data_IF_629263658568
#
_entry.id   IF_629263658568
#
_cell.length_a   1.000
_cell.length_b   1.000
_cell.length_c   1.000
_cell.angle_alpha   90.00
_cell.angle_beta   90.00
_cell.angle_gamma   90.00
#
_symmetry.space_group_name_H-M   'P 1'
#
loop_
_entity.id
_entity.type
_entity.pdbx_description
1 polymer ?
#
# COMPACT_ATOMS: atom_id res chain seq x y z
N UNK A 1 25.96 6.72 7.57
CA UNK A 1 24.20 6.65 6.90
C UNK A 1 24.55 5.01 6.80
N UNK A 2 23.48 4.15 7.93
CA UNK A 2 23.96 2.91 7.79
C UNK A 2 23.40 2.19 6.70
N UNK A 3 24.49 1.37 5.59
CA UNK A 3 23.92 0.38 5.08
C UNK A 3 23.26 -0.58 5.62
N UNK A 4 22.10 -0.61 5.68
CA UNK A 4 21.26 -1.60 5.67
C UNK A 4 21.80 -2.48 4.65
N UNK A 5 22.72 -3.35 4.40
CA UNK A 5 22.72 -4.59 3.43
C UNK A 5 21.66 -5.02 3.42
N UNK A 6 20.87 -5.36 2.45
CA UNK A 6 19.55 -5.95 1.81
C UNK A 6 19.71 -7.36 2.36
N UNK A 7 19.29 -7.64 2.91
CA UNK A 7 19.27 -8.72 3.65
C UNK A 7 18.64 -10.44 2.88
N UNK A 8 17.62 -9.67 1.56
CA UNK A 8 17.11 -10.63 1.05
C UNK A 8 17.01 -9.73 -0.37
N UNK A 9 17.04 -10.39 -1.48
CA UNK A 9 17.58 -10.37 -3.17
C UNK A 9 15.25 -9.86 -3.42
N UNK A 10 15.95 -8.84 -4.29
CA UNK A 10 14.52 -8.50 -4.49
C UNK A 10 13.05 -9.80 -4.97
N UNK A 11 13.93 -10.93 -5.49
CA UNK A 11 12.98 -12.01 -6.00
C UNK A 11 12.55 -12.66 -4.30
N UNK A 12 13.44 -12.95 -3.28
CA UNK A 12 12.83 -13.03 -2.40
C UNK A 12 12.42 -12.17 -1.63
N UNK A 13 12.02 -10.80 -1.72
CA UNK A 13 10.96 -9.70 -0.84
C UNK A 13 9.64 -10.16 -1.90
N UNK A 14 10.18 -10.24 -3.58
CA UNK A 14 8.34 -10.66 -4.44
C UNK A 14 8.02 -11.63 -3.80
N UNK A 15 8.93 -13.04 -3.02
CA UNK A 15 8.28 -14.09 -2.62
C UNK A 15 7.45 -13.72 -1.67
N UNK A 16 8.23 -13.20 -0.65
CA UNK A 16 7.54 -12.63 0.54
C UNK A 16 5.84 -11.80 0.61
N UNK A 17 5.75 -10.78 -0.61
CA UNK A 17 4.95 -10.00 -0.29
C UNK A 17 3.60 -11.10 -1.20
N UNK A 18 4.10 -11.93 -2.05
CA UNK A 18 2.95 -13.13 -2.64
C UNK A 18 3.17 -13.63 -1.73
N UNK A 19 3.36 -14.43 -0.58
CA UNK A 19 3.15 -14.61 0.75
C UNK A 19 2.00 -14.13 1.65
N UNK A 20 2.40 -13.42 1.48
CA UNK A 20 1.57 -12.47 2.48
C UNK A 20 0.02 -11.76 1.80
N UNK A 21 -0.11 -11.64 0.22
CA UNK A 21 -0.95 -11.37 0.21
C UNK A 21 -2.03 -13.00 -0.40
N UNK A 22 -1.44 -14.28 -0.32
CA UNK A 22 -2.14 -15.00 -0.48
C UNK A 22 -2.08 -15.22 1.04
N UNK A 23 -1.86 -14.97 1.88
CA UNK A 23 -2.50 -15.08 3.43
C UNK A 23 -3.74 -13.79 3.74
N UNK A 24 -3.60 -12.75 3.22
CA UNK A 24 -4.72 -12.04 3.34
C UNK A 24 -6.09 -12.51 3.06
N UNK A 25 -5.85 -13.48 1.90
CA UNK A 25 -6.89 -13.30 1.04
C UNK A 25 -7.38 -14.74 1.65
N UNK A 26 -6.65 -15.74 2.12
CA UNK A 26 -7.13 -17.56 2.53
C UNK A 26 -7.59 -16.47 3.80
N UNK A 27 -7.35 -15.63 4.81
CA UNK A 27 -7.89 -15.26 5.82
C UNK A 27 -9.23 -14.31 5.18
N UNK A 28 -9.22 -13.76 4.51
CA UNK A 28 -10.28 -13.21 4.13
C UNK A 28 -11.81 -14.13 3.24
N UNK A 29 -10.96 -15.16 2.98
CA UNK A 29 -12.00 -15.86 2.73
C UNK A 29 -12.72 -16.96 3.76
N UNK A 30 -11.62 -17.11 4.84
CA UNK A 30 -12.44 -17.61 6.39
C UNK A 30 -13.64 -16.44 7.09
N UNK A 31 -13.09 -15.36 7.09
CA UNK A 31 -14.03 -14.23 7.42
C UNK A 31 -15.34 -13.90 6.34
N UNK A 32 -15.61 -14.08 5.31
CA UNK A 32 -16.86 -14.54 4.26
C UNK A 32 -17.50 -15.38 4.76
N UNK A 33 -17.02 -16.97 5.45
CA UNK A 33 -17.36 -18.03 5.58
C UNK A 33 -17.96 -18.02 6.60
N UNK A 34 -17.45 -16.94 7.80
CA UNK A 34 -18.25 -16.74 8.99
C UNK A 34 -17.04 -17.87 9.84
N UNK A 35 -16.11 -18.69 9.74
CA UNK A 35 -15.58 -19.42 10.36
C UNK A 35 -13.97 -18.67 10.76
N UNK A 36 -13.96 -17.57 10.74
CA UNK A 36 -12.80 -16.72 11.64
C UNK A 36 -12.51 -16.53 12.89
N UNK A 37 -11.57 -16.89 13.36
CA UNK A 37 -11.14 -16.69 14.69
C UNK A 37 -10.86 -15.37 15.23
N UNK A 38 -10.90 -14.87 16.51
CA UNK A 38 -10.44 -13.45 16.67
C UNK A 38 -8.83 -12.88 16.40
N UNK A 39 -8.13 -14.22 16.02
CA UNK A 39 -6.84 -14.18 15.56
C UNK A 39 -6.72 -14.02 14.37
N UNK A 40 -7.39 -14.64 13.67
CA UNK A 40 -7.63 -14.61 12.14
C UNK A 40 -8.13 -12.94 12.05
N UNK A 41 -9.06 -12.41 12.45
CA UNK A 41 -9.27 -10.99 11.90
C UNK A 41 -8.16 -10.05 12.83
N UNK A 42 -7.75 -9.94 13.52
CA UNK A 42 -6.30 -9.32 14.03
C UNK A 42 -5.17 -9.62 12.80
N UNK A 43 -5.18 -10.72 12.20
CA UNK A 43 -3.96 -10.98 11.51
C UNK A 43 -4.43 -10.53 10.24
N UNK A 44 -5.88 -10.47 9.93
CA UNK A 44 -6.29 -9.50 9.01
C UNK A 44 -6.20 -8.20 8.50
N UNK A 45 -6.46 -7.52 9.67
CA UNK A 45 -5.93 -6.00 9.67
C UNK A 45 -5.00 -5.68 9.47
N UNK A 46 -3.76 -6.52 9.72
CA UNK A 46 -2.81 -6.00 10.14
C UNK A 46 -2.36 -6.55 8.69
N UNK A 47 -2.42 -7.36 7.97
CA UNK A 47 -2.36 -7.78 6.59
C UNK A 47 -2.64 -6.87 5.72
N UNK A 48 -3.74 -6.54 5.95
CA UNK A 48 -4.49 -5.40 5.08
C UNK A 48 -3.65 -3.65 5.10
N UNK A 49 -3.07 -3.82 6.27
CA UNK A 49 -2.67 -2.34 6.57
C UNK A 49 -1.55 -2.43 5.91
N UNK A 50 -0.49 -3.57 5.87
CA UNK A 50 1.00 -3.82 5.22
C UNK A 50 0.47 -3.59 3.45
N UNK A 51 -0.32 -4.42 3.09
CA UNK A 51 -0.75 -4.10 1.88
C UNK A 51 -1.39 -2.58 1.19
N UNK A 52 -1.75 -2.03 1.82
CA UNK A 52 -2.58 -0.43 1.61
C UNK A 52 -1.16 0.64 1.53
N UNK A 53 -0.05 0.11 2.72
CA UNK A 53 0.83 0.69 3.12
C UNK A 53 2.21 0.50 1.45
N UNK A 54 1.67 -0.76 1.05
CA UNK A 54 2.86 -1.17 0.33
C UNK A 54 1.94 -0.92 -1.20
N UNK A 55 0.87 -0.72 -1.19
CA UNK A 55 0.08 0.07 -2.83
C UNK A 55 0.75 1.55 -2.91
N UNK A 56 0.50 2.25 -1.36
CA UNK A 56 0.98 3.88 -1.41
C UNK A 56 2.04 3.89 -1.68
N UNK A 57 3.22 3.01 -1.32
CA UNK A 57 4.51 3.23 -2.32
C UNK A 57 4.93 3.08 -3.70
N UNK A 58 4.14 2.08 -3.90
CA UNK A 58 4.37 1.46 -5.77
C UNK A 58 3.81 2.94 -6.52
N UNK A 59 2.52 3.24 -5.74
CA UNK A 59 1.30 4.60 -6.62
C UNK A 59 2.56 5.86 -6.51
N UNK A 60 3.21 5.93 -5.13
CA UNK A 60 4.30 7.09 -5.42
C UNK A 60 5.42 6.72 -6.22
N UNK A 61 6.07 5.74 -6.44
CA UNK A 61 7.34 5.62 -7.47
C UNK A 61 6.41 5.53 -8.86
N UNK A 62 5.21 5.26 -9.00
CA UNK A 62 5.03 5.22 -10.59
C UNK A 62 4.83 6.81 -10.92
N UNK A 63 3.84 7.33 -9.89
CA UNK A 63 3.94 8.72 -10.34
C UNK A 63 4.69 9.45 -10.06
N UNK A 64 5.75 9.22 -9.52
CA UNK A 64 7.59 9.95 -9.08
C UNK A 64 7.82 9.73 -10.95
N UNK A 65 7.88 8.59 -11.08
CA UNK A 65 8.41 8.06 -12.76
C UNK A 65 8.03 9.25 -14.11
N UNK A 66 6.33 8.92 -14.07
CA UNK A 66 5.51 9.64 -14.62
C UNK A 66 5.55 11.20 -14.54
N UNK A 67 5.61 11.65 -13.86
CA UNK A 67 6.22 13.27 -13.54
C UNK A 67 7.46 13.71 -14.09
N UNK A 68 8.48 12.86 -14.05
CA UNK A 68 9.90 12.84 -14.49
C UNK A 68 9.56 12.61 -16.22
N UNK A 69 8.73 12.24 -16.50
CA UNK A 69 8.11 12.08 -18.12
C UNK A 69 7.96 13.03 -18.48
N UNK A 70 7.28 14.37 -17.77
CA UNK A 70 6.59 15.51 -17.97
C UNK A 70 4.91 15.38 -18.10
N UNK A 71 4.81 14.36 -17.21
CA UNK A 71 3.66 13.92 -17.40
C UNK A 71 2.51 14.47 -16.45
N UNK A 72 1.19 15.14 -16.63
CA UNK A 72 0.32 15.87 -15.61
C UNK A 72 -0.04 14.48 -14.60
N UNK A 73 0.49 14.59 -13.42
CA UNK A 73 0.53 13.31 -12.23
C UNK A 73 0.28 14.39 -10.90
N UNK A 74 -0.36 13.47 -10.25
CA UNK A 74 -0.64 14.46 -8.80
C UNK A 74 0.99 13.82 -8.40
N UNK A 75 1.70 14.29 -7.79
CA UNK A 75 2.91 14.13 -6.69
C UNK A 75 2.85 14.28 -5.75
N UNK A 76 3.10 13.78 -4.50
CA UNK A 76 2.78 14.11 -3.34
C UNK A 76 3.79 15.25 -2.79
N UNK A 77 4.57 15.94 -3.68
CA UNK A 77 5.96 16.84 -3.30
C UNK A 77 4.93 18.52 -3.91
N UNK A 78 4.06 18.73 -2.99
CA UNK A 78 3.42 20.32 -3.22
C UNK A 78 4.94 20.88 -1.83
N UNK A 79 5.35 21.77 -2.35
CA UNK A 79 6.39 22.57 -1.33
C UNK A 79 6.51 23.11 -0.45
N UNK A 80 5.80 22.17 0.49
CA UNK A 80 6.01 22.51 1.78
C UNK A 80 5.48 21.18 2.75
N UNK A 81 5.23 20.04 2.92
CA UNK A 81 4.92 19.00 3.11
C UNK A 81 5.62 17.47 3.34
N UNK A 82 5.95 17.18 3.86
CA UNK A 82 7.11 16.12 4.61
C UNK A 82 5.73 14.67 4.33
N UNK A 83 6.37 13.54 3.03
CA UNK A 83 5.27 12.59 3.18
C UNK A 83 5.14 11.87 4.45
N UNK A 84 4.63 11.93 5.32
CA UNK A 84 4.51 11.05 6.41
C UNK A 84 3.40 10.41 6.04
N UNK A 85 3.56 9.02 6.06
CA UNK A 85 2.69 7.91 5.97
C UNK A 85 2.01 8.07 6.77
N UNK A 86 0.80 8.33 6.06
CA UNK A 86 -0.81 8.54 6.62
C UNK A 86 -1.39 7.41 7.44
N UNK A 87 -0.71 6.66 8.42
CA UNK A 87 -1.22 5.54 9.36
C UNK A 87 -2.59 5.02 9.58
N UNK A 88 -3.54 6.16 9.25
CA UNK A 88 -4.62 5.93 9.88
C UNK A 88 -5.54 7.15 8.92
N UNK A 89 -6.92 6.56 8.40
CA UNK A 89 -8.05 7.23 8.00
C UNK A 89 -7.66 8.66 6.71
N UNK A 90 -7.80 7.92 5.81
CA UNK A 90 -7.67 9.13 4.58
C UNK A 90 -8.56 9.04 3.47
N UNK A 91 -8.60 7.78 3.02
CA UNK A 91 -9.55 7.57 1.64
C UNK A 91 -10.73 8.30 2.15
N UNK A 92 -11.03 9.60 2.14
CA UNK A 92 -12.25 10.04 2.23
C UNK A 92 -12.59 11.78 1.40
N UNK A 93 -11.23 11.88 0.37
CA UNK A 93 -12.02 13.16 -0.16
C UNK A 93 -10.85 12.49 -1.58
N UNK A 94 -11.10 11.24 -1.80
CA UNK A 94 -10.77 10.73 -3.14
C UNK A 94 -12.21 10.83 -4.10
N UNK A 95 -12.95 11.75 -3.95
CA UNK A 95 -13.60 12.49 -4.95
C UNK A 95 -12.91 12.58 -6.37
N UNK A 96 -13.04 11.65 -7.14
CA UNK A 96 -12.49 12.56 -8.60
C UNK A 96 -13.27 13.73 -8.89
N UNK A 97 -12.50 14.74 -9.53
CA UNK A 97 -12.73 15.56 -10.38
C UNK A 97 -13.85 15.45 -10.65
N UNK A 98 -15.58 15.25 -10.83
CA UNK A 98 -16.51 15.22 -11.37
C UNK A 98 -16.05 16.43 -12.37
N UNK A 99 -15.44 15.67 -14.03
CA UNK A 99 -16.13 16.46 -14.80
C UNK A 99 -17.39 17.67 -15.07
N UNK A 100 -17.39 18.60 -14.36
CA UNK A 100 -18.91 19.15 -14.53
C UNK A 100 -18.09 20.19 -15.59
N UNK A 101 -18.78 20.18 -16.91
CA UNK A 101 -19.15 21.09 -18.16
C UNK A 101 -18.04 20.36 -19.05
#
# INVERSE_FOLDING_TARGET
>A
MSHINPLWTDEQLKTIGKVLIEKYESISSKESDQTSTSSDLVNLNFASEIIALAKNRLHVDTNEALAADGKSVWTERTSGHYPHIRLHGGALEDDFPLNKY
#
